data_IF_291830259099
#
_entry.id   IF_291830259099
#
_cell.length_a   1.000
_cell.length_b   1.000
_cell.length_c   1.000
_cell.angle_alpha   90.00
_cell.angle_beta   90.00
_cell.angle_gamma   90.00
#
_symmetry.space_group_name_H-M   'P 1'
#
loop_
_entity.id
_entity.type
_entity.pdbx_description
1 polymer ?
#
# COMPACT_ATOMS: atom_id res chain seq x y z
N UNK A 1 -13.80 5.84 19.54
CA UNK A 1 -13.59 6.00 17.76
C UNK A 1 -12.67 5.57 17.56
N UNK A 2 -13.30 4.42 16.45
CA UNK A 2 -12.37 3.24 15.70
C UNK A 2 -11.21 4.14 15.55
N UNK A 3 -10.03 3.25 15.10
CA UNK A 3 -8.72 3.64 14.24
C UNK A 3 -9.04 4.23 13.20
N UNK A 4 -10.00 4.00 11.93
CA UNK A 4 -10.91 4.06 10.84
C UNK A 4 -11.59 5.10 10.71
N UNK A 5 -12.30 6.14 9.61
CA UNK A 5 -13.40 6.66 9.30
C UNK A 5 -14.35 5.64 8.68
N UNK A 6 -15.71 5.63 9.10
CA UNK A 6 -17.33 5.35 8.96
C UNK A 6 -17.96 6.11 8.02
N UNK A 7 -17.54 7.47 7.96
CA UNK A 7 -18.14 8.06 7.02
C UNK A 7 -17.44 9.27 6.13
N UNK A 8 -17.84 9.95 4.93
CA UNK A 8 -17.46 11.12 4.54
C UNK A 8 -17.39 12.22 5.10
N UNK A 9 -15.95 12.63 5.90
CA UNK A 9 -16.29 13.96 6.40
C UNK A 9 -15.93 15.13 5.82
N UNK A 10 -16.04 16.06 6.41
CA UNK A 10 -14.84 17.44 5.42
C UNK A 10 -13.38 16.96 5.22
N UNK A 11 -13.17 16.80 6.63
CA UNK A 11 -10.98 16.79 6.63
C UNK A 11 -11.23 15.35 5.37
N UNK A 12 -11.86 14.31 5.72
CA UNK A 12 -11.60 13.25 4.74
C UNK A 12 -11.96 13.61 3.06
N UNK A 13 -12.81 14.70 3.11
CA UNK A 13 -12.95 15.36 1.78
C UNK A 13 -11.79 15.96 1.10
N UNK A 14 -10.87 16.59 1.94
CA UNK A 14 -9.61 17.00 1.50
C UNK A 14 -8.49 16.28 1.60
N UNK A 15 -8.96 14.75 2.18
CA UNK A 15 -7.76 14.41 2.05
C UNK A 15 -7.57 13.62 0.70
N UNK A 16 -9.03 13.17 0.22
CA UNK A 16 -9.29 12.87 -1.52
C UNK A 16 -9.07 13.57 -2.42
N UNK A 17 -9.13 15.08 -1.95
CA UNK A 17 -8.25 16.30 -3.09
C UNK A 17 -6.67 15.63 -3.30
N UNK A 18 -6.66 15.75 -2.16
CA UNK A 18 -4.63 15.55 -2.09
C UNK A 18 -4.31 14.28 -2.62
N UNK A 19 -5.59 13.59 -2.66
CA UNK A 19 -5.08 12.05 -3.51
C UNK A 19 -5.73 12.25 -4.94
N UNK A 20 -5.89 13.21 -5.65
CA UNK A 20 -5.70 13.02 -7.43
C UNK A 20 -4.73 13.82 -7.46
N UNK A 21 -4.61 13.04 -9.28
CA UNK A 21 -3.09 13.67 -9.75
C UNK A 21 -2.83 15.02 -9.40
N UNK A 22 -1.68 15.08 -9.02
CA UNK A 22 -0.84 16.87 -9.37
C UNK A 22 0.24 16.50 -10.13
N UNK A 23 0.91 17.99 -10.29
CA UNK A 23 2.13 17.59 -11.11
C UNK A 23 3.10 17.12 -10.51
N UNK A 24 3.34 16.93 -9.22
CA UNK A 24 4.59 16.37 -8.71
C UNK A 24 4.28 14.53 -8.52
N UNK A 25 2.91 14.46 -8.46
CA UNK A 25 2.45 12.93 -8.39
C UNK A 25 1.09 12.46 -9.06
N UNK A 26 1.67 12.05 -10.85
CA UNK A 26 0.71 11.96 -12.23
C UNK A 26 -0.36 11.33 -11.89
N UNK A 27 -0.17 9.73 -11.22
CA UNK A 27 -1.25 9.17 -11.65
C UNK A 27 -1.64 9.05 -10.03
N UNK A 28 -1.45 9.79 -9.12
CA UNK A 28 -2.76 10.43 -7.67
C UNK A 28 -2.23 8.93 -6.76
N UNK A 29 -3.42 9.13 -6.19
CA UNK A 29 -3.35 7.42 -5.11
C UNK A 29 -4.39 6.68 -5.36
N UNK A 30 -6.25 6.96 -6.12
CA UNK A 30 -6.89 6.72 -6.62
C UNK A 30 -7.30 6.35 -7.52
N UNK A 31 -6.01 6.08 -8.92
CA UNK A 31 -5.82 5.43 -10.03
C UNK A 31 -7.01 6.11 -10.95
N UNK A 32 -8.52 5.19 -11.45
CA UNK A 32 -9.09 5.45 -12.30
C UNK A 32 -10.63 4.87 -11.11
N UNK A 33 -10.32 4.75 -9.81
CA UNK A 33 -11.21 4.39 -8.69
C UNK A 33 -12.37 5.90 -9.06
N UNK A 34 -13.66 5.87 -8.87
CA UNK A 34 -14.34 6.96 -8.99
C UNK A 34 -15.37 6.73 -7.78
N UNK A 35 -15.38 5.84 -6.89
CA UNK A 35 -15.40 5.75 -5.65
C UNK A 35 -15.28 7.36 -4.31
N UNK A 36 -16.06 7.42 -3.61
CA UNK A 36 -15.67 7.99 -2.84
C UNK A 36 -14.58 7.58 -1.80
N UNK A 37 -13.57 8.17 -1.11
CA UNK A 37 -12.41 7.79 -0.12
C UNK A 37 -13.42 6.91 0.83
N UNK A 38 -14.37 7.24 1.14
CA UNK A 38 -15.04 6.22 2.83
C UNK A 38 -15.79 4.51 1.64
N UNK A 39 -15.83 4.54 0.26
CA UNK A 39 -16.51 3.35 -0.11
C UNK A 39 -15.55 2.51 -0.07
N UNK A 40 -13.98 3.23 -0.72
CA UNK A 40 -12.92 2.26 -0.48
C UNK A 40 -12.19 1.82 0.56
N UNK A 41 -12.27 2.90 1.41
CA UNK A 41 -11.61 2.47 2.89
C UNK A 41 -12.80 1.23 3.46
N UNK A 42 -13.66 1.74 3.06
CA UNK A 42 -14.96 0.07 4.07
C UNK A 42 -14.83 -1.50 2.73
N UNK A 43 -15.03 -0.75 1.78
CA UNK A 43 -14.94 -2.25 0.74
C UNK A 43 -13.71 -3.30 1.04
N UNK A 44 -12.40 -2.36 1.61
CA UNK A 44 -11.21 -2.95 1.65
C UNK A 44 -10.95 -3.19 3.18
N UNK A 45 -11.54 -2.75 4.03
CA UNK A 45 -12.06 -3.29 5.59
C UNK A 45 -12.84 -4.34 5.66
N UNK A 46 -13.61 -4.53 4.49
CA UNK A 46 -14.73 -5.47 4.73
C UNK A 46 -14.14 -6.72 4.13
N UNK A 47 -12.91 -6.91 2.90
CA UNK A 47 -12.21 -7.43 2.44
C UNK A 47 -11.02 -8.15 3.42
N UNK A 48 -10.33 -7.24 4.09
CA UNK A 48 -9.28 -7.68 4.82
C UNK A 48 -10.37 -8.49 5.93
N UNK A 49 -11.18 -8.15 6.50
CA UNK A 49 -11.69 -9.14 7.49
C UNK A 49 -12.52 -10.46 7.27
N UNK A 50 -12.72 -10.59 6.30
CA UNK A 50 -13.57 -11.56 5.20
C UNK A 50 -12.40 -12.45 5.33
N UNK A 51 -10.92 -12.08 4.86
CA UNK A 51 -9.90 -12.98 4.81
C UNK A 51 -9.31 -13.43 6.16
N UNK A 52 -9.88 -12.75 7.76
CA UNK A 52 -9.23 -13.11 8.95
C UNK A 52 -8.04 -12.33 8.93
N UNK A 53 -7.92 -11.11 8.08
CA UNK A 53 -6.53 -10.58 8.29
C UNK A 53 -6.96 -9.05 9.29
N UNK A 54 -5.91 -8.52 9.68
CA UNK A 54 -6.20 -7.17 9.61
C UNK A 54 -5.14 -6.18 9.05
N UNK A 55 -5.31 -4.64 9.07
CA UNK A 55 -4.47 -3.53 8.39
C UNK A 55 -2.89 -4.10 8.90
N UNK A 56 -3.09 -4.31 10.16
CA UNK A 56 -1.52 -4.50 11.05
C UNK A 56 -0.88 -5.68 10.53
N UNK A 57 -1.39 -6.24 10.90
CA UNK A 57 -1.02 -7.76 10.16
C UNK A 57 -0.49 -7.55 8.69
N UNK A 58 -0.78 -6.98 8.04
CA UNK A 58 -0.92 -6.81 6.66
C UNK A 58 0.80 -5.85 6.35
N UNK A 59 0.50 -5.10 7.00
CA UNK A 59 1.44 -3.87 7.27
C UNK A 59 2.88 -4.26 7.57
N UNK A 60 2.73 -5.22 8.58
CA UNK A 60 4.34 -5.68 9.31
C UNK A 60 4.78 -6.86 8.65
N UNK A 61 3.86 -7.65 7.45
CA UNK A 61 4.22 -8.14 6.53
C UNK A 61 4.74 -7.72 5.18
N UNK A 62 4.23 -6.68 4.81
CA UNK A 62 4.93 -5.78 3.64
C UNK A 62 6.53 -5.42 4.56
N UNK A 63 6.36 -4.88 6.08
CA UNK A 63 7.81 -4.22 6.52
C UNK A 63 8.86 -4.95 6.27
N UNK A 64 8.50 -6.48 6.54
CA UNK A 64 9.36 -7.41 6.92
C UNK A 64 9.76 -7.34 5.69
N UNK A 65 9.24 -7.91 4.64
CA UNK A 65 9.81 -8.44 3.62
C UNK A 65 10.62 -7.10 2.11
N UNK A 66 9.82 -5.75 3.19
CA UNK A 66 10.72 -4.38 2.65
C UNK A 66 12.24 -4.54 3.18
N UNK A 67 12.35 -4.93 4.25
CA UNK A 67 13.87 -4.57 5.43
C UNK A 67 14.81 -5.88 4.82
N UNK A 68 13.72 -6.89 4.39
CA UNK A 68 14.79 -8.69 3.64
C UNK A 68 15.37 -8.00 2.46
N UNK A 69 14.74 -6.94 1.35
CA UNK A 69 14.78 -6.21 0.20
C UNK A 69 15.83 -5.34 0.07
N UNK A 70 15.70 -4.60 1.24
CA UNK A 70 16.66 -3.82 1.35
C UNK A 70 18.28 -3.87 1.55
N UNK A 71 18.48 -5.05 2.24
CA UNK A 71 19.94 -5.61 2.95
C UNK A 71 20.39 -6.16 1.27
N UNK A 72 19.45 -6.42 0.26
CA UNK A 72 19.93 -6.49 -1.17
C UNK A 72 20.61 -5.35 -1.75
N UNK A 73 20.73 -4.22 -1.43
CA UNK A 73 21.90 -3.11 -1.67
C UNK A 73 21.35 -2.86 -3.36
N UNK A 74 20.15 -2.73 -3.80
CA UNK A 74 19.37 -2.76 -4.81
C UNK A 74 19.42 -4.09 -6.04
N UNK A 75 20.07 -5.16 -5.45
CA UNK A 75 19.69 -6.50 -5.88
C UNK A 75 19.31 -7.10 -6.06
N UNK A 76 18.78 -7.88 -6.67
CA UNK A 76 16.93 -8.70 -6.50
C UNK A 76 17.84 -9.85 -5.15
N UNK A 77 17.00 -10.46 -4.45
CA UNK A 77 17.30 -11.41 -3.31
C UNK A 77 16.30 -12.33 -3.33
N UNK A 78 16.45 -13.45 -2.93
CA UNK A 78 15.37 -14.85 -2.56
C UNK A 78 15.13 -14.63 -1.26
N UNK A 79 13.97 -14.16 -0.94
CA UNK A 79 13.36 -13.74 0.28
C UNK A 79 12.21 -15.25 0.69
N UNK A 80 12.66 -16.24 1.77
CA UNK A 80 11.95 -17.16 2.43
C UNK A 80 12.02 -18.58 1.07
N UNK A 81 12.69 -18.83 0.85
CA UNK A 81 13.00 -19.75 -1.00
C UNK A 81 11.71 -19.42 -1.49
N UNK A 82 10.66 -18.25 -1.90
CA UNK A 82 9.45 -17.90 -2.21
C UNK A 82 9.67 -16.71 -2.65
N UNK A 83 9.97 -15.99 -2.51
CA UNK A 83 9.79 -14.59 -3.21
C UNK A 83 11.14 -14.08 -3.36
N UNK A 84 11.14 -13.39 -4.94
CA UNK A 84 12.06 -13.08 -5.70
C UNK A 84 11.60 -11.65 -5.69
N UNK A 85 12.63 -10.54 -4.61
CA UNK A 85 12.07 -9.40 -4.44
C UNK A 85 13.37 -8.26 -5.04
N UNK A 86 12.79 -7.34 -5.38
CA UNK A 86 13.76 -5.98 -5.84
C UNK A 86 13.44 -4.33 -5.02
N UNK A 87 14.46 -4.08 -4.65
CA UNK A 87 14.23 -2.60 -3.76
C UNK A 87 14.88 -1.45 -4.34
N UNK A 88 14.07 -0.62 -4.74
CA UNK A 88 14.99 0.16 -5.98
C UNK A 88 14.18 1.72 -5.27
N UNK A 89 15.29 2.52 -4.86
CA UNK A 89 15.21 3.35 -3.91
C UNK A 89 15.13 4.76 -4.96
N UNK A 90 14.18 5.74 -5.32
CA UNK A 90 14.01 6.79 -5.84
C UNK A 90 14.51 8.01 -4.98
N UNK A 91 15.23 9.03 -5.52
CA UNK A 91 15.50 10.66 -4.56
C UNK A 91 14.19 11.04 -3.84
N UNK A 92 14.22 11.54 -3.05
CA UNK A 92 13.24 12.30 -2.14
C UNK A 92 12.18 11.94 -1.36
N UNK A 93 11.32 12.27 -0.83
CA UNK A 93 10.10 12.40 -0.11
C UNK A 93 9.18 12.31 -0.35
N UNK A 94 7.65 11.39 0.34
CA UNK A 94 6.65 12.37 0.11
C UNK A 94 5.83 12.07 1.15
N UNK A 95 4.62 12.94 1.38
CA UNK A 95 4.29 13.21 2.86
C UNK A 95 3.16 12.39 2.40
N UNK A 96 2.25 11.99 3.72
CA UNK A 96 0.92 10.85 3.92
C UNK A 96 -0.27 12.14 3.45
N UNK A 97 -1.35 11.78 2.41
CA UNK A 97 -2.30 12.37 2.18
C UNK A 97 -3.56 13.18 3.55
N UNK A 98 -3.01 12.12 4.63
CA UNK A 98 -3.76 12.73 5.52
C UNK A 98 -3.41 13.37 6.64
N UNK A 99 -1.93 14.44 5.96
CA UNK A 99 -0.94 15.09 7.11
C UNK A 99 -0.72 14.51 7.97
N UNK A 100 -0.52 13.27 7.70
CA UNK A 100 0.08 12.58 9.58
C UNK A 100 1.78 12.88 9.34
N UNK A 101 2.07 13.33 10.19
CA UNK A 101 3.74 13.53 10.96
C UNK A 101 4.66 13.04 9.98
N UNK A 102 5.28 13.24 9.09
CA UNK A 102 6.57 12.10 8.51
C UNK A 102 6.65 12.16 7.18
N UNK A 103 8.17 12.12 7.09
CA UNK A 103 8.12 12.32 5.14
C UNK A 103 8.87 10.47 4.38
N UNK A 104 7.93 9.95 3.82
CA UNK A 104 8.10 8.45 3.33
C UNK A 104 9.53 8.48 2.07
N UNK A 105 9.60 7.14 2.47
CA UNK A 105 11.12 7.45 1.42
C UNK A 105 10.06 6.43 0.34
N UNK A 106 11.12 6.90 -1.25
CA UNK A 106 9.92 6.33 -2.55
C UNK A 106 11.25 5.41 -3.17
N UNK A 107 10.62 4.46 -1.88
CA UNK A 107 11.32 3.04 -2.40
C UNK A 107 9.98 1.90 -3.10
N UNK A 108 10.80 2.38 -3.75
CA UNK A 108 9.75 0.66 -5.19
C UNK A 108 9.89 -0.49 -4.54
N UNK A 109 9.41 -1.24 -4.03
CA UNK A 109 9.32 -3.06 -3.78
C UNK A 109 8.78 -4.15 -4.68
N UNK A 110 9.26 -4.18 -5.81
CA UNK A 110 8.41 -5.51 -6.35
C UNK A 110 8.84 -7.11 -5.92
N UNK A 111 7.94 -7.68 -5.91
CA UNK A 111 8.04 -9.11 -5.33
C UNK A 111 7.25 -9.64 -6.56
N UNK A 112 7.63 -10.98 -7.06
CA UNK A 112 7.57 -12.04 -7.43
C UNK A 112 7.14 -13.02 -7.07
N UNK A 113 6.21 -14.13 -7.02
CA UNK A 113 6.70 -15.34 -6.54
C UNK A 113 7.49 -16.38 -7.14
N UNK A 114 8.33 -17.47 -6.62
CA UNK A 114 8.68 -18.28 -7.51
C UNK A 114 7.89 -19.43 -8.30
N UNK A 115 6.86 -19.85 -7.67
CA UNK A 115 5.98 -20.73 -7.57
C UNK A 115 4.48 -20.74 -8.68
N UNK A 116 4.77 -19.28 -9.15
CA UNK A 116 3.70 -18.85 -10.01
C UNK A 116 3.99 -16.99 -10.26
N UNK A 117 3.09 -16.86 -11.04
CA UNK A 117 2.76 -15.62 -11.47
C UNK A 117 2.40 -14.20 -11.06
N UNK A 118 2.56 -14.75 -9.74
CA UNK A 118 1.73 -13.87 -8.95
C UNK A 118 2.79 -12.28 -8.40
N UNK A 119 2.33 -11.24 -8.32
CA UNK A 119 3.29 -10.11 -8.25
C UNK A 119 2.51 -9.38 -7.05
N UNK A 120 3.35 -8.77 -6.32
CA UNK A 120 3.09 -7.05 -5.66
C UNK A 120 3.73 -6.11 -5.44
N UNK A 121 3.49 -5.05 -5.43
CA UNK A 121 4.37 -3.94 -5.90
C UNK A 121 3.96 -2.81 -4.61
N UNK A 122 4.87 -2.19 -4.33
CA UNK A 122 4.56 -1.17 -3.19
C UNK A 122 5.61 -0.13 -2.86
N UNK A 123 5.24 0.40 -1.68
CA UNK A 123 6.74 1.99 -1.49
C UNK A 123 6.58 1.72 -0.10
N UNK A 124 7.33 2.60 1.18
CA UNK A 124 7.29 2.58 2.49
C UNK A 124 5.97 3.19 2.73
N UNK A 125 5.24 4.39 1.46
CA UNK A 125 4.42 5.01 2.01
C UNK A 125 3.30 4.05 2.06
N UNK A 126 3.18 2.93 1.02
CA UNK A 126 2.06 1.99 1.05
C UNK A 126 1.47 1.43 2.54
N UNK A 127 2.49 1.13 3.06
CA UNK A 127 2.93 0.35 4.31
C UNK A 127 2.45 1.32 5.43
N UNK A 128 2.59 2.81 5.09
CA UNK A 128 2.09 3.24 6.68
C UNK A 128 0.57 3.70 6.12
N UNK A 129 0.17 3.47 5.10
CA UNK A 129 -1.54 4.01 4.62
C UNK A 129 -2.29 2.82 4.68
N UNK A 130 -1.62 1.80 4.65
CA UNK A 130 -2.28 0.39 5.37
C UNK A 130 -2.43 0.31 6.93
N UNK A 131 -1.26 0.85 7.30
CA UNK A 131 -1.27 0.37 8.81
C UNK A 131 -2.07 1.35 9.27
N UNK A 132 -2.27 2.50 9.27
CA UNK A 132 -2.72 4.01 9.70
C UNK A 132 -4.31 4.38 9.10
N UNK A 133 -4.22 3.96 8.10
CA UNK A 133 -5.99 4.27 7.50
C UNK A 133 -6.27 3.79 6.59
N UNK A 134 -5.90 2.64 7.21
CA UNK A 134 -6.88 1.12 6.44
C UNK A 134 -6.97 1.20 4.80
N UNK A 135 -5.54 2.29 4.20
CA UNK A 135 -6.37 2.29 2.75
C UNK A 135 -5.30 1.99 1.92
N UNK A 136 -5.98 1.03 0.35
CA UNK A 136 -4.81 0.09 0.05
C UNK A 136 -4.71 0.82 -1.36
N UNK A 137 -4.84 1.87 -1.56
CA UNK A 137 -4.90 3.33 -2.96
C UNK A 137 -6.64 2.61 -3.66
N UNK A 138 -6.89 3.38 -4.43
CA UNK A 138 -7.87 3.23 -5.40
C UNK A 138 -7.11 1.88 -6.52
N UNK A 139 -8.65 1.83 -7.35
CA UNK A 139 -8.49 0.49 -8.73
C UNK A 139 -7.86 1.27 -9.41
N UNK A 140 -6.93 1.11 -10.21
CA UNK A 140 -6.20 0.62 -11.41
C UNK A 140 -4.87 2.23 -11.01
N UNK A 141 -4.30 2.36 -9.92
CA UNK A 141 -3.11 2.97 -9.61
C UNK A 141 -2.13 2.13 -9.62
N UNK A 142 -1.12 2.40 -9.67
CA UNK A 142 0.34 1.42 -10.18
C UNK A 142 0.69 0.64 -8.85
N UNK A 143 0.17 1.61 -7.65
CA UNK A 143 0.48 1.03 -6.57
C UNK A 143 -0.74 0.34 -5.69
N UNK A 144 -1.71 0.10 -6.14
CA UNK A 144 -2.96 -0.54 -5.11
C UNK A 144 -2.35 -1.47 -5.25
N UNK A 145 -2.69 -2.02 -3.41
CA UNK A 145 -2.74 -3.20 -2.88
C UNK A 145 -4.04 -3.86 -2.46
N UNK A 146 -4.36 -4.96 -3.84
CA UNK A 146 -5.75 -5.77 -3.66
C UNK A 146 -5.82 -6.45 -2.06
N UNK A 147 -6.27 -6.59 -1.14
CA UNK A 147 -6.31 -7.35 0.04
C UNK A 147 -6.17 -9.07 -0.44
N UNK A 148 -7.09 -9.54 -1.36
CA UNK A 148 -7.08 -10.42 -2.00
C UNK A 148 -6.09 -11.05 -2.58
N UNK A 149 -5.35 -10.75 -3.31
CA UNK A 149 -4.07 -10.47 -4.13
C UNK A 149 -2.95 -10.36 -2.75
N UNK A 150 -2.90 -9.98 -1.98
CA UNK A 150 -1.80 -10.06 -0.60
C UNK A 150 -2.42 -10.96 -0.05
N UNK A 151 -3.62 -11.69 0.00
CA UNK A 151 -4.08 -12.55 0.73
C UNK A 151 -3.46 -13.72 0.09
N UNK A 152 -3.83 -13.90 -0.97
CA UNK A 152 -3.02 -15.23 -1.72
C UNK A 152 -1.19 -15.43 -1.93
N UNK A 153 -0.99 -13.95 -2.26
CA UNK A 153 0.59 -13.83 -2.09
C UNK A 153 1.57 -14.19 -0.96
N UNK A 154 0.78 -13.34 0.06
CA UNK A 154 1.45 -13.48 1.65
C UNK A 154 0.88 -14.43 2.56
N UNK A 155 0.12 -14.74 2.55
CA UNK A 155 -0.63 -15.42 3.90
C UNK A 155 -0.55 -17.03 3.37
N UNK A 156 -0.38 -17.85 1.87
CA UNK A 156 -1.25 -19.18 1.18
C UNK A 156 0.09 -19.32 0.85
#
# INVERSE_FOLDING_TARGET
>A
MGKYPVYQSPDLDQVEARMRPSPDFRHGYLGRDQRRLIQILTADEARVRALGLSHEAIADRLDQLTLGAQSGYGETVLLEQKYIVTATVARGKIPCPWDHPGLYRKTHIDLRRTDSDDRLVWTDLSIHLIREHGFYQGEGSPYRLDPEAIHRVLFR
#
